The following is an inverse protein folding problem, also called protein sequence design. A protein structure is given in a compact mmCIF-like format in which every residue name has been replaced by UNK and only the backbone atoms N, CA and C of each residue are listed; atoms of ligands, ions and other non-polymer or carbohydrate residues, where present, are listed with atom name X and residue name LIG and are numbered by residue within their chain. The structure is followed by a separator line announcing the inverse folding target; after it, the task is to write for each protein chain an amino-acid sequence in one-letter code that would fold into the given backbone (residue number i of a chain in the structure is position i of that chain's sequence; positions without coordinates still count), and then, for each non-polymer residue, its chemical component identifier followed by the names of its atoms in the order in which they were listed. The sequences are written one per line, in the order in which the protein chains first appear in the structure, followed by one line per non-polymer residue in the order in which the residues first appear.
data_IF_433994349286
#
_entry.id   IF_433994349286
#
_cell.length_a   1.000
_cell.length_b   1.000
_cell.length_c   1.000
_cell.angle_alpha   90.00
_cell.angle_beta   90.00
_cell.angle_gamma   90.00
#
_symmetry.space_group_name_H-M   'P 1'
#
loop_
_entity.id
_entity.type
_entity.pdbx_description
1 polymer ?
#
# COMPACT_ATOMS: atom_id res chain seq x y z
N UNK A 1 -61.95 -40.85 -32.76
CA UNK A 1 -60.67 -40.43 -33.98
C UNK A 1 -59.89 -39.06 -32.79
N UNK A 2 -58.85 -39.74 -32.04
CA UNK A 2 -57.24 -38.77 -32.13
C UNK A 2 -57.47 -37.52 -31.52
N UNK A 3 -56.64 -36.86 -30.88
CA UNK A 3 -55.21 -37.13 -30.41
C UNK A 3 -54.75 -36.75 -29.07
N UNK A 4 -53.64 -37.33 -28.44
CA UNK A 4 -52.66 -37.43 -27.70
C UNK A 4 -51.57 -36.17 -27.66
N UNK A 5 -51.03 -35.46 -26.89
CA UNK A 5 -49.81 -34.68 -26.73
C UNK A 5 -50.08 -32.73 -26.36
N UNK A 6 -48.96 -32.50 -25.40
CA UNK A 6 -48.42 -32.97 -24.38
C UNK A 6 -48.26 -31.53 -23.15
N UNK A 7 -47.74 -32.10 -22.03
CA UNK A 7 -47.92 -31.69 -20.88
C UNK A 7 -46.36 -30.66 -21.07
N UNK A 8 -46.67 -29.61 -20.64
CA UNK A 8 -45.48 -28.63 -20.66
C UNK A 8 -44.90 -28.73 -19.30
N UNK A 9 -43.47 -28.99 -18.89
CA UNK A 9 -42.64 -28.68 -17.87
C UNK A 9 -42.43 -27.16 -17.92
N UNK A 10 -42.51 -26.36 -16.47
CA UNK A 10 -42.37 -24.90 -16.54
C UNK A 10 -41.14 -25.55 -15.33
N UNK A 11 -40.10 -25.59 -15.74
CA UNK A 11 -38.45 -25.42 -14.64
C UNK A 11 -38.40 -23.99 -14.70
N UNK A 12 -38.98 -23.39 -13.58
CA UNK A 12 -38.13 -21.61 -13.45
C UNK A 12 -37.43 -21.81 -12.51
N UNK A 13 -35.89 -21.40 -13.20
CA UNK A 13 -34.58 -21.42 -12.55
C UNK A 13 -34.54 -20.25 -11.57
N UNK A 14 -34.56 -20.59 -10.59
CA UNK A 14 -33.61 -19.09 -9.27
C UNK A 14 -32.30 -18.68 -9.91
N UNK A 15 -32.44 -17.81 -10.52
CA UNK A 15 -31.54 -16.61 -10.54
C UNK A 15 -31.00 -15.85 -9.31
N UNK A 16 -30.56 -16.60 -8.40
CA UNK A 16 -29.95 -16.00 -7.19
C UNK A 16 -29.30 -14.86 -7.58
N UNK A 17 -29.51 -13.88 -7.31
CA UNK A 17 -28.48 -12.16 -7.86
C UNK A 17 -27.08 -12.66 -6.65
N UNK A 18 -26.06 -13.06 -6.95
CA UNK A 18 -25.06 -12.33 -6.14
C UNK A 18 -24.04 -10.95 -6.29
N UNK A 19 -25.10 -10.36 -5.89
CA UNK A 19 -24.41 -9.19 -5.43
C UNK A 19 -22.92 -9.19 -5.31
N UNK A 20 -22.28 -9.00 -6.27
CA UNK A 20 -20.77 -8.77 -6.35
C UNK A 20 -20.48 -7.47 -5.50
N UNK A 21 -20.56 -7.18 -4.09
CA UNK A 21 -19.83 -6.02 -3.60
C UNK A 21 -18.07 -6.33 -4.01
N UNK A 22 -18.62 -5.19 -4.98
CA UNK A 22 -17.04 -4.84 -5.40
C UNK A 22 -16.45 -4.12 -3.80
N UNK A 23 -15.37 -4.96 -3.25
CA UNK A 23 -14.25 -4.10 -2.01
C UNK A 23 -14.32 -2.83 -2.61
N UNK A 24 -14.82 -2.20 -2.04
CA UNK A 24 -14.45 -0.27 -2.19
C UNK A 24 -13.23 -0.62 -1.10
N UNK A 25 -11.96 -0.69 -1.76
CA UNK A 25 -10.80 0.11 -0.56
C UNK A 25 -11.43 1.37 0.28
N UNK A 26 -11.17 0.61 1.53
CA UNK A 26 -11.57 1.86 2.44
C UNK A 26 -11.00 3.32 1.63
N UNK A 27 -11.66 4.52 1.71
CA UNK A 27 -10.87 6.29 1.77
C UNK A 27 -10.19 5.57 2.86
N UNK A 28 -8.89 6.00 1.92
CA UNK A 28 -7.47 6.51 2.90
C UNK A 28 -8.38 7.38 4.23
N UNK A 29 -8.70 6.84 4.95
CA UNK A 29 -8.68 7.76 6.51
C UNK A 29 -7.68 8.25 6.60
N UNK A 30 -6.89 9.60 6.81
CA UNK A 30 -5.37 10.16 7.20
C UNK A 30 -5.31 8.91 8.67
N UNK A 31 -4.59 8.35 7.85
CA UNK A 31 -3.25 7.37 8.83
C UNK A 31 -2.33 7.90 8.67
N UNK A 32 -2.20 8.62 10.59
CA UNK A 32 -0.34 8.97 10.48
C UNK A 32 0.29 7.45 11.03
N UNK A 33 1.65 7.40 11.36
CA UNK A 33 2.21 7.11 12.10
C UNK A 33 3.29 8.19 12.32
N UNK A 34 4.50 7.79 12.93
CA UNK A 34 5.82 7.97 14.10
C UNK A 34 6.83 7.66 13.81
N UNK A 35 7.30 8.43 13.58
CA UNK A 35 8.58 8.58 12.88
C UNK A 35 9.70 7.12 13.85
N UNK A 36 9.45 7.74 15.08
CA UNK A 36 9.77 7.30 16.26
C UNK A 36 9.27 5.50 16.64
N UNK A 37 8.68 5.09 15.54
CA UNK A 37 8.17 4.13 15.87
C UNK A 37 8.13 3.05 14.53
N UNK A 38 8.72 3.52 13.57
CA UNK A 38 9.79 2.69 12.51
C UNK A 38 10.15 2.08 12.72
N UNK A 39 10.38 0.58 11.90
CA UNK A 39 10.81 -0.82 12.72
C UNK A 39 11.82 -0.72 11.95
N UNK A 40 11.96 -1.04 10.29
CA UNK A 40 12.59 -0.74 9.09
C UNK A 40 11.73 -0.48 8.18
N UNK A 41 12.47 -0.75 6.57
CA UNK A 41 12.45 -0.06 5.75
C UNK A 41 12.26 -1.01 4.23
N UNK A 42 12.16 -0.87 3.20
CA UNK A 42 12.35 -1.88 2.19
C UNK A 42 11.67 -1.07 1.26
N UNK A 43 13.47 -0.66 0.16
CA UNK A 43 13.13 -0.45 -0.85
C UNK A 43 12.56 -1.55 -1.89
N UNK A 44 11.47 -0.93 -2.47
CA UNK A 44 10.36 -2.13 -3.43
C UNK A 44 11.12 -1.55 -5.07
N UNK A 45 11.41 -0.62 -5.53
CA UNK A 45 11.75 -0.14 -6.63
C UNK A 45 12.43 1.37 -6.66
N UNK A 46 12.71 2.34 -7.68
CA UNK A 46 13.56 3.45 -7.42
C UNK A 46 12.15 4.84 -6.76
N UNK A 47 11.26 4.01 -7.10
CA UNK A 47 9.95 5.06 -6.79
C UNK A 47 9.35 4.57 -5.61
N UNK A 48 9.18 3.60 -4.96
CA UNK A 48 8.38 2.63 -3.65
C UNK A 48 8.87 2.58 -2.99
N UNK A 49 8.69 2.96 -1.24
CA UNK A 49 9.40 2.36 -0.03
C UNK A 49 8.27 1.53 0.82
N UNK A 50 8.53 0.38 0.95
CA UNK A 50 7.87 0.16 2.17
C UNK A 50 8.31 0.56 3.88
N UNK A 51 7.66 0.76 4.53
CA UNK A 51 7.63 1.59 5.84
C UNK A 51 7.15 0.50 6.86
N UNK A 52 7.92 -0.14 7.86
CA UNK A 52 7.00 -0.94 8.84
C UNK A 52 7.24 0.15 9.97
N UNK A 53 6.50 -0.19 10.42
CA UNK A 53 5.38 0.66 12.12
C UNK A 53 5.18 0.32 12.80
N UNK A 54 5.09 0.10 14.28
CA UNK A 54 4.88 -0.46 15.56
C UNK A 54 3.42 -1.14 15.50
N UNK A 55 3.61 -2.09 15.78
CA UNK A 55 2.26 -3.26 15.47
C UNK A 55 1.92 -3.85 14.34
N UNK A 56 3.06 -4.09 13.40
CA UNK A 56 3.09 -4.51 12.14
C UNK A 56 2.45 -3.98 10.52
N UNK A 57 2.36 -2.84 11.33
CA UNK A 57 1.01 -1.45 9.96
C UNK A 57 2.66 -1.18 9.05
N UNK A 58 1.77 -1.48 7.82
CA UNK A 58 2.93 -1.34 7.07
C UNK A 58 2.47 0.26 6.17
N UNK A 59 3.01 0.91 5.37
CA UNK A 59 3.34 1.93 5.40
C UNK A 59 3.69 1.97 3.19
N UNK A 60 3.21 2.09 2.09
CA UNK A 60 3.74 2.49 1.17
C UNK A 60 4.14 3.64 0.86
N UNK A 61 4.85 4.41 0.72
CA UNK A 61 5.49 5.98 0.47
C UNK A 61 6.15 5.74 -1.22
N UNK A 62 5.15 6.43 -1.87
CA UNK A 62 5.39 6.81 -3.44
C UNK A 62 6.34 7.90 -3.39
N UNK A 63 7.68 8.25 -4.40
CA UNK A 63 8.33 9.33 -4.46
C UNK A 63 7.99 9.92 -6.04
N UNK A 64 8.06 11.16 -6.27
CA UNK A 64 8.43 11.69 -7.18
C UNK A 64 9.44 11.29 -7.84
N UNK A 65 9.75 10.85 -9.16
CA UNK A 65 11.38 10.60 -9.82
C UNK A 65 11.58 9.23 -9.51
N UNK A 66 12.77 8.90 -9.99
CA UNK A 66 13.61 7.50 -9.50
C UNK A 66 14.51 7.72 -8.29
N UNK A 67 13.98 8.76 -7.32
CA UNK A 67 14.60 8.98 -6.36
C UNK A 67 15.43 8.05 -5.47
N UNK A 68 15.01 6.76 -5.44
CA UNK A 68 15.32 5.74 -4.76
C UNK A 68 16.19 4.50 -5.91
N UNK A 69 16.70 5.07 -6.77
CA UNK A 69 17.68 4.79 -8.06
C UNK A 69 19.27 4.85 -7.33
N UNK A 70 19.89 4.13 -7.13
CA UNK A 70 20.89 3.47 -6.63
C UNK A 70 20.82 3.11 -4.92
N UNK A 71 19.71 2.98 -4.69
CA UNK A 71 19.34 2.55 -3.10
C UNK A 71 18.64 0.98 -2.88
N UNK A 72 19.78 0.28 -2.44
CA UNK A 72 19.21 -1.31 -2.20
C UNK A 72 18.28 -1.27 -0.94
N UNK A 73 17.95 -2.65 -1.30
CA UNK A 73 16.64 -3.24 -0.53
C UNK A 73 16.80 -3.03 1.05
N UNK A 74 18.25 -2.84 1.76
CA UNK A 74 18.26 -2.25 2.94
C UNK A 74 19.17 -1.26 2.98
N UNK A 75 19.38 -0.35 2.26
CA UNK A 75 20.01 0.78 2.41
C UNK A 75 19.50 1.88 3.39
N UNK A 76 20.92 2.27 4.44
CA UNK A 76 20.66 3.20 5.11
C UNK A 76 20.02 4.51 4.92
N UNK A 77 18.64 5.01 4.80
CA UNK A 77 17.37 6.13 4.57
C UNK A 77 18.14 6.60 6.01
N UNK A 78 18.11 8.20 5.73
CA UNK A 78 17.69 9.30 6.68
C UNK A 78 16.52 9.91 6.70
N UNK A 79 15.42 9.61 7.58
CA UNK A 79 14.25 9.96 8.11
C UNK A 79 13.98 11.15 8.90
N UNK A 80 13.51 12.08 8.54
CA UNK A 80 13.42 13.41 9.21
C UNK A 80 11.82 13.73 9.18
N UNK A 81 11.45 14.18 10.51
CA UNK A 81 9.88 14.69 10.26
C UNK A 81 10.56 16.52 10.24
N UNK A 82 9.21 17.29 9.46
CA UNK A 82 9.33 18.35 9.30
C UNK A 82 8.89 19.25 10.74
N UNK A 83 9.02 20.27 10.60
CA UNK A 83 8.79 21.25 12.17
C UNK A 83 8.79 20.40 13.37
N UNK A 84 9.55 19.40 13.71
CA UNK A 84 9.96 18.62 14.64
C UNK A 84 8.96 18.26 15.30
N UNK A 85 7.71 18.24 14.53
CA UNK A 85 6.19 16.61 14.84
C UNK A 85 7.03 15.63 14.75
N UNK A 86 7.40 14.25 15.89
CA UNK A 86 7.26 12.80 15.37
C UNK A 86 6.35 12.70 14.60
N UNK A 87 5.24 12.90 14.20
CA UNK A 87 4.09 12.53 13.13
C UNK A 87 3.92 12.87 11.98
N UNK A 88 3.79 11.61 11.27
CA UNK A 88 3.56 11.62 9.62
C UNK A 88 2.27 11.33 9.26
N UNK A 89 1.59 12.41 8.57
CA UNK A 89 0.10 12.52 7.81
C UNK A 89 -0.34 12.24 6.53
N UNK A 90 0.69 13.27 6.07
CA UNK A 90 1.10 13.64 4.83
C UNK A 90 2.63 13.36 4.26
N UNK A 91 2.56 13.41 2.56
CA UNK A 91 4.01 14.15 2.11
C UNK A 91 4.52 14.74 2.78
N UNK A 92 4.23 15.86 2.84
CA UNK A 92 5.34 17.03 3.35
C UNK A 92 5.69 17.01 4.77
N UNK A 93 4.85 16.11 5.53
CA UNK A 93 5.44 15.87 6.54
C UNK A 93 6.80 15.11 7.22
N UNK A 94 6.96 14.16 5.90
CA UNK A 94 8.26 13.68 5.47
C UNK A 94 9.49 14.21 4.72
N UNK A 95 10.58 14.09 5.80
CA UNK A 95 12.09 14.89 4.88
C UNK A 95 12.11 13.25 4.44
N UNK A 96 12.56 12.64 3.37
CA UNK A 96 13.32 11.81 3.20
C UNK A 96 14.83 11.83 2.34
N UNK A 97 16.10 11.77 3.05
CA UNK A 97 17.41 11.44 2.35
C UNK A 97 17.67 10.40 1.52
N UNK A 98 18.27 10.10 0.87
CA UNK A 98 18.85 8.62 0.39
C UNK A 98 20.39 8.96 0.21
N UNK A 99 21.35 7.99 0.97
CA UNK A 99 22.53 8.18 0.87
C UNK A 99 23.11 7.71 -0.51
N UNK A 100 23.73 8.48 -1.08
CA UNK A 100 24.08 8.38 -2.72
C UNK A 100 25.84 8.19 -2.44
N UNK A 101 26.29 8.23 -3.47
CA UNK A 101 27.64 8.06 -3.91
C UNK A 101 28.42 9.73 -3.46
N UNK A 102 27.48 11.12 -3.47
CA UNK A 102 28.37 11.58 -3.40
C UNK A 102 27.47 12.78 -1.52
N UNK A 103 26.98 11.79 -1.29
CA UNK A 103 26.23 12.20 -0.13
C UNK A 103 24.93 12.00 -0.23
N UNK A 104 24.20 12.84 0.97
CA UNK A 104 22.95 12.27 0.79
C UNK A 104 22.29 13.21 -0.33
N UNK A 105 21.15 12.63 -0.53
CA UNK A 105 20.23 13.55 -1.63
C UNK A 105 18.59 13.29 -1.08
N UNK A 106 18.03 14.69 -1.24
CA UNK A 106 16.42 14.46 -0.86
C UNK A 106 15.42 13.69 -1.78
N UNK A 107 14.32 13.13 -1.30
CA UNK A 107 13.36 12.56 -1.99
C UNK A 107 12.44 13.35 -1.64
N UNK A 108 11.84 13.92 -2.71
CA UNK A 108 10.33 14.33 -2.53
C UNK A 108 9.19 13.17 -2.73
N UNK A 109 8.56 13.06 -1.19
CA UNK A 109 7.34 12.48 -1.58
C UNK A 109 6.32 13.04 -2.15
N UNK A 110 5.43 11.57 -2.76
CA UNK A 110 4.53 12.33 -3.95
C UNK A 110 3.20 11.50 -2.95
N UNK A 111 3.27 10.06 -2.23
CA UNK A 111 1.98 9.53 -1.51
C UNK A 111 2.34 9.12 -0.32
N UNK A 112 1.73 9.03 0.78
CA UNK A 112 1.89 7.89 1.98
C UNK A 112 0.43 6.88 1.82
N UNK A 113 0.71 5.27 2.06
CA UNK A 113 -0.49 4.52 1.89
C UNK A 113 -0.93 4.04 2.71
N UNK A 114 -1.03 3.70 4.07
CA UNK A 114 -1.28 2.69 4.85
C UNK A 114 -2.16 1.15 4.11
N UNK A 115 -0.89 0.01 4.22
CA UNK A 115 -1.47 -1.09 3.20
C UNK A 115 -2.48 -1.88 4.57
N UNK A 116 -3.07 -2.31 4.12
CA UNK A 116 -4.76 -3.26 4.63
C UNK A 116 -3.61 -4.82 5.25
N UNK A 117 -4.03 -5.55 5.90
CA UNK A 117 -3.63 -6.95 6.14
C UNK A 117 -3.66 -7.55 4.93
N UNK A 118 -4.47 -7.93 4.37
CA UNK A 118 -4.08 -8.85 2.85
C UNK A 118 -3.47 -8.02 1.78
N UNK A 119 -3.39 -6.98 1.69
CA UNK A 119 -2.10 -6.06 0.97
C UNK A 119 -0.68 -6.53 1.64
N UNK A 120 -0.20 -6.28 2.85
CA UNK A 120 0.31 -6.59 3.59
C UNK A 120 0.86 -8.27 3.48
N UNK A 121 -0.03 -8.80 3.31
CA UNK A 121 0.19 -10.55 3.55
C UNK A 121 0.51 -10.88 2.03
N UNK A 122 0.08 -10.31 1.00
CA UNK A 122 0.72 -10.18 -0.81
C UNK A 122 2.01 -9.63 -0.69
N UNK A 123 2.71 -8.91 -0.03
CA UNK A 123 4.17 -8.53 -0.43
C UNK A 123 4.95 -9.72 -0.83
N UNK A 124 5.62 -9.65 -1.30
CA UNK A 124 6.79 -10.77 -1.43
C UNK A 124 7.89 -10.53 -0.22
N UNK A 125 8.11 -11.87 0.38
CA UNK A 125 9.06 -12.02 1.44
C UNK A 125 10.32 -11.24 1.59
N UNK A 126 10.63 -10.38 0.46
CA UNK A 126 12.12 -9.89 0.41
C UNK A 126 11.83 -8.72 0.38
N UNK A 127 10.44 -8.06 0.38
CA UNK A 127 9.74 -6.64 0.32
C UNK A 127 9.19 -6.69 2.09
N UNK A 128 8.95 -6.83 2.63
CA UNK A 128 8.42 -7.30 4.40
C UNK A 128 9.61 -6.29 4.54
N UNK A 129 9.21 -5.24 5.66
CA UNK A 129 9.85 -4.48 6.58
C UNK A 129 10.44 -5.55 7.13
#
# INVERSE_FOLDING_TARGET
MNRLLPLILAAAALTAGASQALAQDPAPGRQCFRVSQMDGHRVADPKTLYVGVRNKDVFRIDMHGACLAGADIGDPLVVETVGGSDLVCKPIDLDLKVAGTIGLSPCIVKSITKLTPPQIASLPRKLKP
#
